data_IF_118108807201
#
_entry.id   IF_118108807201
#
_cell.length_a   1.000
_cell.length_b   1.000
_cell.length_c   1.000
_cell.angle_alpha   90.00
_cell.angle_beta   90.00
_cell.angle_gamma   90.00
#
_symmetry.space_group_name_H-M   'P 1'
#
loop_
_entity.id
_entity.type
_entity.pdbx_description
1 polymer ?
#
# COMPACT_ATOMS: atom_id res chain seq x y z
N UNK A 1 25.88 -1.27 -8.76
CA UNK A 1 25.27 -0.88 -9.84
C UNK A 1 23.80 -1.59 -9.77
N UNK A 2 22.84 -1.27 -8.75
CA UNK A 2 21.35 -2.10 -8.81
C UNK A 2 20.87 -1.86 -9.54
N UNK A 3 20.56 -3.03 -10.37
CA UNK A 3 19.29 -3.31 -11.58
C UNK A 3 18.15 -2.98 -11.28
N UNK A 4 17.42 -1.45 -11.34
CA UNK A 4 16.32 -1.38 -11.52
C UNK A 4 15.46 -2.35 -11.80
N UNK A 5 15.07 -3.34 -11.39
CA UNK A 5 13.89 -4.37 -12.02
C UNK A 5 12.84 -3.65 -12.03
N UNK A 6 11.84 -3.54 -12.74
CA UNK A 6 11.01 -3.03 -13.34
C UNK A 6 9.28 -3.52 -12.29
N UNK A 7 8.90 -3.78 -11.17
CA UNK A 7 8.43 -4.05 -10.72
C UNK A 7 6.96 -5.05 -11.82
N UNK A 8 7.24 -6.29 -11.04
CA UNK A 8 6.18 -7.39 -11.63
C UNK A 8 4.64 -6.36 -12.09
N UNK A 9 4.36 -6.91 -13.13
CA UNK A 9 2.85 -6.32 -13.33
C UNK A 9 1.66 -7.30 -12.47
N UNK A 10 0.78 -7.02 -12.43
CA UNK A 10 -0.42 -7.66 -11.30
C UNK A 10 -1.69 -7.65 -11.92
N UNK A 11 -1.86 -6.00 -13.09
CA UNK A 11 -3.38 -5.83 -13.54
C UNK A 11 -2.50 -4.64 -14.97
N UNK A 12 -3.50 -4.45 -15.86
CA UNK A 12 -3.87 -3.20 -16.65
C UNK A 12 -3.28 -1.74 -16.27
N UNK A 13 -1.72 -1.54 -15.88
CA UNK A 13 -2.06 -0.08 -15.24
C UNK A 13 -1.34 -0.37 -13.49
N UNK A 14 -1.36 -1.65 -13.27
CA UNK A 14 -1.08 -1.73 -11.90
C UNK A 14 0.30 -2.60 -11.71
N UNK A 15 1.22 -2.34 -11.06
CA UNK A 15 2.20 -3.29 -10.76
C UNK A 15 2.54 -3.61 -9.37
N UNK A 16 2.89 -4.65 -8.74
CA UNK A 16 3.59 -4.45 -7.31
C UNK A 16 4.90 -4.56 -7.20
N UNK A 17 5.46 -3.69 -5.88
CA UNK A 17 6.83 -3.81 -5.53
C UNK A 17 7.11 -4.32 -3.51
N UNK A 18 7.94 -5.24 -3.91
CA UNK A 18 8.15 -5.20 -1.93
C UNK A 18 8.87 -3.78 -1.28
N UNK A 19 7.97 -3.31 -0.47
CA UNK A 19 8.20 -1.83 0.40
C UNK A 19 9.85 -2.28 0.25
N UNK A 20 10.38 -3.84 0.91
CA UNK A 20 11.55 -3.25 1.24
C UNK A 20 12.56 -3.65 0.48
N UNK A 21 12.64 -3.49 -0.84
CA UNK A 21 13.18 -2.52 -2.23
C UNK A 21 12.89 -1.51 -2.68
N UNK A 22 11.87 -1.20 -2.86
CA UNK A 22 11.09 0.46 -2.85
C UNK A 22 11.66 1.33 -2.56
N UNK A 23 10.71 2.23 -2.84
CA UNK A 23 10.84 3.71 -2.30
C UNK A 23 10.33 3.91 -0.74
N UNK A 24 9.70 2.75 -0.38
CA UNK A 24 9.16 2.86 1.22
C UNK A 24 10.26 2.12 2.41
N UNK A 25 11.09 1.87 1.82
CA UNK A 25 12.11 0.99 2.89
C UNK A 25 12.57 1.78 4.19
N UNK A 26 12.51 2.87 3.81
CA UNK A 26 12.79 3.38 4.85
C UNK A 26 11.51 4.64 5.84
N UNK A 27 10.16 4.02 5.21
CA UNK A 27 9.59 5.18 5.77
C UNK A 27 8.97 4.39 6.91
N UNK A 28 9.60 3.80 7.25
CA UNK A 28 8.79 2.49 8.55
C UNK A 28 9.37 1.51 8.57
N UNK A 29 9.09 0.88 9.53
CA UNK A 29 9.65 -0.95 10.05
C UNK A 29 8.77 -1.68 8.79
N UNK A 30 9.48 -1.61 7.93
CA UNK A 30 8.94 -2.55 6.75
C UNK A 30 9.10 -4.36 7.21
N UNK A 31 7.57 -4.83 7.20
CA UNK A 31 7.67 -6.19 6.71
C UNK A 31 8.55 -6.75 5.49
N UNK A 32 9.07 -7.71 5.48
CA UNK A 32 9.54 -8.57 4.34
C UNK A 32 8.54 -8.95 3.55
N UNK A 33 7.72 -8.80 3.49
CA UNK A 33 5.97 -9.38 2.85
C UNK A 33 5.71 -8.02 2.46
N UNK A 34 5.81 -6.88 3.05
CA UNK A 34 5.02 -5.43 2.73
C UNK A 34 4.88 -5.47 1.32
N UNK A 35 4.06 -5.35 0.63
CA UNK A 35 3.81 -5.14 -1.26
C UNK A 35 3.36 -3.59 -1.27
N UNK A 36 4.08 -2.60 -1.98
CA UNK A 36 3.19 -1.50 -2.85
C UNK A 36 2.84 -1.77 -3.88
N UNK A 37 1.10 -1.51 -4.20
CA UNK A 37 0.94 -1.26 -5.45
C UNK A 37 1.44 0.43 -6.23
N UNK A 38 1.57 -0.26 -6.98
CA UNK A 38 2.26 1.22 -8.24
C UNK A 38 1.48 1.42 -9.18
N UNK A 39 1.16 2.44 -9.69
CA UNK A 39 0.41 2.59 -10.69
C UNK A 39 1.14 3.38 -12.00
N UNK A 40 0.55 3.30 -13.26
CA UNK A 40 1.57 3.52 -14.27
C UNK A 40 -0.02 4.67 -15.11
N UNK A 41 0.40 6.10 -14.20
CA UNK A 41 -0.36 6.84 -15.43
C UNK A 41 -1.56 7.02 -15.28
N UNK A 42 -2.31 5.95 -15.24
CA UNK A 42 -3.58 6.06 -15.43
C UNK A 42 -4.36 6.25 -13.97
N UNK A 43 -5.23 7.34 -13.34
CA UNK A 43 -5.93 7.51 -12.23
C UNK A 43 -6.27 6.02 -11.75
N UNK A 44 -5.86 6.09 -10.47
CA UNK A 44 -6.67 4.84 -9.64
C UNK A 44 -8.06 4.53 -9.60
N UNK A 45 -9.14 3.53 -9.68
CA UNK A 45 -10.13 3.36 -9.49
C UNK A 45 -10.42 2.04 -8.51
N UNK A 46 -11.28 1.99 -8.09
CA UNK A 46 -11.56 1.53 -6.95
C UNK A 46 -11.45 -0.11 -7.23
N UNK A 47 -12.17 -0.61 -8.35
CA UNK A 47 -11.94 -1.92 -8.39
C UNK A 47 -10.63 -1.99 -9.09
N UNK A 48 -9.84 -1.58 -9.61
CA UNK A 48 -8.28 -1.77 -9.91
C UNK A 48 -7.66 -2.21 -8.74
N UNK A 49 -7.95 -1.07 -7.62
CA UNK A 49 -7.51 -1.75 -6.78
C UNK A 49 -7.76 -2.54 -5.66
N UNK A 50 -8.78 -2.87 -5.61
CA UNK A 50 -9.73 -3.77 -4.89
C UNK A 50 -8.97 -5.38 -5.76
N UNK A 51 -8.52 -5.52 -7.03
CA UNK A 51 -8.43 -6.16 -7.78
C UNK A 51 -7.22 -6.60 -7.40
N UNK A 52 -6.12 -5.74 -7.17
CA UNK A 52 -4.44 -5.18 -7.41
C UNK A 52 -4.52 -6.27 -5.95
N UNK A 53 -4.96 -5.15 -4.82
CA UNK A 53 -4.56 -6.12 -3.74
C UNK A 53 -5.11 -7.28 -3.23
N UNK A 54 -6.20 -7.79 -4.03
CA UNK A 54 -6.79 -9.53 -3.83
C UNK A 54 -5.69 -10.27 -4.46
N UNK A 55 -5.66 -10.12 -5.57
CA UNK A 55 -4.47 -10.18 -6.10
C UNK A 55 -2.75 -10.73 -5.66
N UNK A 56 -2.74 -9.72 -4.67
CA UNK A 56 -1.23 -9.78 -4.37
C UNK A 56 -1.51 -10.99 -2.89
N UNK A 57 -2.16 -10.49 -1.82
CA UNK A 57 -2.93 -11.59 -1.46
C UNK A 57 -2.91 -12.87 -1.35
N UNK A 58 -3.50 -13.25 -2.39
CA UNK A 58 -3.50 -14.76 -3.22
C UNK A 58 -2.30 -15.52 -3.45
N UNK A 59 -1.54 -14.43 -3.90
CA UNK A 59 -0.13 -14.64 -4.34
C UNK A 59 1.24 -14.95 -3.25
N UNK A 60 0.91 -14.23 -2.49
CA UNK A 60 1.53 -14.19 -0.91
C UNK A 60 0.33 -14.52 0.21
N UNK A 61 0.39 -15.20 0.73
CA UNK A 61 0.03 -15.49 1.76
C UNK A 61 0.56 -15.06 3.06
N UNK A 62 1.80 -15.13 2.90
CA UNK A 62 2.57 -14.50 4.30
C UNK A 62 2.33 -12.61 4.27
N UNK A 63 1.90 -12.07 2.98
CA UNK A 63 1.48 -10.88 3.11
C UNK A 63 0.41 -9.97 4.07
N UNK A 64 1.16 -9.36 4.92
CA UNK A 64 -0.14 -8.74 5.86
C UNK A 64 -0.34 -7.32 5.24
N UNK A 65 0.37 -6.58 4.59
CA UNK A 65 -0.19 -5.47 3.99
C UNK A 65 -0.12 -4.95 2.77
N UNK A 66 -0.87 -5.01 1.97
CA UNK A 66 -1.08 -4.10 1.02
C UNK A 66 -0.84 -2.66 1.19
N UNK A 67 0.11 -2.23 0.22
CA UNK A 67 0.35 -0.67 0.60
C UNK A 67 -0.08 0.25 -0.82
N UNK A 68 -0.41 1.69 -1.06
CA UNK A 68 -0.87 2.33 -1.77
C UNK A 68 -0.23 3.59 -1.15
N UNK A 69 0.34 4.40 -1.67
CA UNK A 69 1.07 5.72 -1.18
C UNK A 69 1.32 6.93 -2.35
N UNK A 70 0.09 7.15 -2.46
CA UNK A 70 -0.01 8.62 -3.86
C UNK A 70 0.67 9.96 -2.86
N UNK A 71 1.16 10.59 -3.56
CA UNK A 71 1.23 12.33 -3.29
C UNK A 71 0.49 12.34 -2.46
N UNK A 72 0.94 13.47 -1.54
CA UNK A 72 -0.30 14.04 -0.47
C UNK A 72 -1.53 15.20 -1.38
N UNK A 73 -1.01 15.21 -2.59
CA UNK A 73 -2.18 16.27 -3.20
C UNK A 73 -3.19 15.61 -3.69
N UNK A 74 -2.72 14.58 -4.11
CA UNK A 74 -4.06 13.55 -5.00
C UNK A 74 -4.86 12.84 -4.45
N UNK A 75 -5.79 14.35 -4.22
CA UNK A 75 -6.64 14.00 -3.72
C UNK A 75 -7.43 12.79 -4.03
N UNK A 76 -7.68 12.78 -5.33
CA UNK A 76 -8.31 11.98 -5.52
C UNK A 76 -8.11 10.36 -5.73
N UNK A 77 -6.95 9.97 -5.93
CA UNK A 77 -6.30 8.64 -5.49
C UNK A 77 -6.41 8.38 -4.11
N UNK A 78 -6.27 9.24 -3.17
CA UNK A 78 -6.56 8.92 -1.69
C UNK A 78 -7.88 8.76 -1.62
N UNK A 79 -9.07 9.47 -1.85
CA UNK A 79 -10.42 9.06 -2.04
C UNK A 79 -10.89 7.76 -2.42
N UNK A 80 -10.24 7.22 -3.80
CA UNK A 80 -10.59 6.36 -3.96
C UNK A 80 -9.66 4.55 -3.43
N UNK A 81 -8.71 4.94 -2.68
CA UNK A 81 -8.15 4.27 -1.87
C UNK A 81 -9.06 4.22 -0.99
N UNK A 82 -9.72 4.66 -0.09
CA UNK A 82 -10.45 4.20 0.96
C UNK A 82 -11.30 3.90 0.74
N UNK A 83 -11.97 4.30 -0.70
CA UNK A 83 -13.68 3.44 -0.93
C UNK A 83 -13.31 2.15 -1.18
N UNK A 84 -11.58 2.17 -1.57
CA UNK A 84 -11.25 0.06 -2.03
C UNK A 84 -11.06 -0.37 -1.08
N UNK A 85 -11.43 0.42 0.35
CA UNK A 85 -10.51 -0.21 1.88
C UNK A 85 -9.45 -0.21 2.31
N UNK A 86 -8.97 0.91 1.60
CA UNK A 86 -7.52 1.13 2.35
C UNK A 86 -7.41 2.51 3.40
N UNK A 87 -7.09 2.27 4.59
CA UNK A 87 -6.74 3.59 5.63
C UNK A 87 -5.30 4.07 5.36
N UNK A 88 -5.80 5.03 5.55
CA UNK A 88 -4.61 6.20 5.75
C UNK A 88 -4.22 6.26 7.16
N UNK A 89 -2.43 5.47 7.13
CA UNK A 89 -1.89 5.49 8.47
C UNK A 89 -1.02 6.90 8.69
N UNK A 90 -0.50 7.48 7.82
CA UNK A 90 1.07 8.39 8.26
C UNK A 90 1.22 9.07 6.41
N UNK A 91 1.01 9.83 6.88
CA UNK A 91 2.44 11.09 5.68
C UNK A 91 3.69 10.73 6.00
N UNK A 92 4.51 10.74 5.11
CA UNK A 92 5.67 10.15 5.30
C UNK A 92 6.47 11.29 4.23
N UNK A 93 7.80 11.83 4.65
CA UNK A 93 8.47 12.65 3.52
C UNK A 93 9.43 11.63 2.79
N UNK A 94 9.59 11.68 1.56
CA UNK A 94 10.37 10.40 1.10
C UNK A 94 11.11 11.63 0.21
N UNK A 95 12.50 11.37 -0.20
CA UNK A 95 13.66 11.79 -1.17
C UNK A 95 13.24 12.48 -2.18
N UNK A 96 12.66 13.29 -2.66
CA UNK A 96 11.88 14.41 -3.12
C UNK A 96 10.14 13.84 -3.95
N UNK A 97 9.61 13.90 -2.62
CA UNK A 97 8.08 13.43 -2.74
C UNK A 97 7.64 13.87 -1.13
N UNK A 98 6.37 13.97 -0.36
CA UNK A 98 6.02 13.86 0.60
C UNK A 98 4.26 13.03 -0.14
N UNK A 99 4.35 11.61 0.73
CA UNK A 99 3.12 10.56 0.11
C UNK A 99 2.26 10.51 1.26
N UNK A 100 1.20 10.17 0.94
CA UNK A 100 0.27 9.29 2.06
C UNK A 100 0.27 8.26 2.21
N UNK A 101 1.08 7.56 3.35
CA UNK A 101 0.72 5.64 3.51
C UNK A 101 -0.44 4.65 4.00
N UNK A 102 -1.09 4.55 2.70
CA UNK A 102 -2.68 4.09 3.03
C UNK A 102 -2.55 2.51 2.27
N UNK A 103 -3.16 1.84 3.82
CA UNK A 103 -2.90 0.74 3.60
C UNK A 103 -4.25 -0.27 3.75
N UNK A 104 -3.78 -1.34 3.04
CA UNK A 104 -5.12 -2.46 3.01
C UNK A 104 -4.70 -4.03 3.49
N UNK A 105 -5.48 -4.54 4.43
CA UNK A 105 -4.58 -5.45 5.48
C UNK A 105 -5.65 -6.25 5.45
N UNK A 106 -5.48 -7.90 5.33
CA UNK A 106 -6.46 -9.12 5.32
C UNK A 106 -7.31 -9.02 6.72
N UNK A 107 -8.58 -9.58 6.68
CA UNK A 107 -9.07 -9.47 7.79
C UNK A 107 -9.09 -10.05 9.51
N UNK A 108 -7.78 -11.30 8.73
CA UNK A 108 -7.58 -12.32 10.04
C UNK A 108 -6.29 -11.20 10.79
N UNK A 109 -6.23 -10.12 10.27
CA UNK A 109 -5.17 -9.13 10.49
C UNK A 109 -5.32 -7.88 11.74
N UNK A 110 -6.78 -7.93 11.11
CA UNK A 110 -7.34 -6.75 11.82
C UNK A 110 -8.38 -7.33 13.08
N UNK A 111 -8.48 -8.60 13.12
CA UNK A 111 -9.25 -9.45 14.12
C UNK A 111 -9.15 -9.38 15.16
N UNK A 112 -7.71 -8.99 15.32
CA UNK A 112 -7.05 -8.67 16.79
C UNK A 112 -6.95 -7.22 17.48
N UNK A 113 -6.80 -6.50 16.22
CA UNK A 113 -6.83 -4.99 17.09
C UNK A 113 -7.32 -4.26 18.36
N UNK A 114 -7.22 -5.33 19.31
CA UNK A 114 -8.39 -4.48 20.29
C UNK A 114 -7.45 -2.54 20.20
N UNK A 115 -8.66 -2.14 19.92
CA UNK A 115 -8.70 -0.26 19.81
C UNK A 115 -7.95 0.15 20.66
N UNK A 116 -6.74 0.54 20.52
CA UNK A 116 -5.47 1.28 21.75
C UNK A 116 -6.01 2.28 22.91
N UNK A 117 -7.42 3.34 21.55
CA UNK A 117 -8.10 4.31 22.35
C UNK A 117 -8.90 4.22 23.31
N UNK A 118 -9.13 2.47 23.82
CA UNK A 118 -9.57 1.61 24.80
C UNK A 118 -9.28 1.61 25.93
N UNK A 119 -7.67 1.81 26.02
CA UNK A 119 -6.97 1.87 27.41
C UNK A 119 -7.76 3.17 28.05
N UNK A 120 -8.50 2.56 29.06
CA UNK A 120 -8.95 3.58 30.66
C UNK A 120 -7.71 4.22 31.02
N UNK A 121 -8.07 5.44 31.25
CA UNK A 121 -7.02 6.34 32.17
C UNK A 121 -7.19 5.81 33.35
#
# INVERSE_FOLDING_TARGET
MASESEPPRIGPGFRRQLCLTGQLRNAYPVGSHDVQIVIDADAATVEGLCDAASSIFEGDPACRRVVFAPDTDDVDSIEVAERAGFRMVVEVDLPGATVKILVCEPQWVTDGYVDLNSVPC
#
